data_IF_819721676094
#
_entry.id   IF_819721676094
#
_cell.length_a   1.000
_cell.length_b   1.000
_cell.length_c   1.000
_cell.angle_alpha   90.00
_cell.angle_beta   90.00
_cell.angle_gamma   90.00
#
_symmetry.space_group_name_H-M   'P 1'
#
loop_
_entity.id
_entity.type
_entity.pdbx_description
1 polymer ?
#
# COMPACT_ATOMS: atom_id res chain seq x y z
N UNK A 1 15.81 22.89 17.88
CA UNK A 1 14.84 22.21 17.77
C UNK A 1 14.52 22.24 16.15
N UNK A 2 14.39 23.53 15.98
CA UNK A 2 14.14 23.49 14.14
C UNK A 2 15.50 23.27 13.18
N UNK A 3 16.16 23.17 13.61
CA UNK A 3 17.53 22.78 12.70
C UNK A 3 17.63 21.01 12.46
N UNK A 4 16.89 20.55 13.79
CA UNK A 4 16.84 19.06 13.59
C UNK A 4 15.82 18.55 12.95
N UNK A 5 14.57 19.24 13.13
CA UNK A 5 13.31 19.29 12.35
C UNK A 5 13.36 19.66 10.39
N UNK A 6 14.26 20.10 10.21
CA UNK A 6 14.89 20.56 9.04
C UNK A 6 15.28 19.19 8.66
N UNK A 7 16.55 18.77 9.34
CA UNK A 7 17.01 17.58 8.77
C UNK A 7 16.59 16.53 8.77
N UNK A 8 15.81 15.91 9.64
CA UNK A 8 14.78 15.12 9.25
C UNK A 8 13.44 14.91 8.47
N UNK A 9 13.31 16.27 8.07
CA UNK A 9 12.48 16.36 6.80
C UNK A 9 13.69 16.01 5.52
N UNK A 10 14.32 16.54 5.33
CA UNK A 10 15.21 16.18 4.59
C UNK A 10 15.84 15.18 4.03
N UNK A 11 16.54 14.26 5.77
CA UNK A 11 16.42 12.90 5.45
C UNK A 11 15.42 11.91 5.09
N UNK A 12 14.24 12.37 5.38
CA UNK A 12 13.44 11.65 4.88
C UNK A 12 12.90 11.90 3.55
N UNK A 13 12.76 12.68 2.85
CA UNK A 13 12.47 13.02 1.31
C UNK A 13 13.61 12.21 1.01
N UNK A 14 14.87 12.09 1.25
CA UNK A 14 16.34 11.43 0.37
C UNK A 14 15.99 10.06 0.72
N UNK A 15 15.81 9.79 1.91
CA UNK A 15 15.32 8.41 2.32
C UNK A 15 14.35 7.20 1.67
N UNK A 16 14.19 6.84 0.77
CA UNK A 16 13.16 6.35 0.08
C UNK A 16 12.27 5.29 1.43
N UNK A 17 11.71 6.03 2.02
CA UNK A 17 11.22 5.42 3.02
C UNK A 17 9.41 5.53 2.18
N UNK A 18 8.75 4.66 2.47
CA UNK A 18 7.26 3.53 2.10
C UNK A 18 6.50 4.92 2.25
N UNK A 19 6.50 5.20 3.55
CA UNK A 19 5.33 6.28 4.39
C UNK A 19 6.34 7.51 5.32
N UNK A 20 6.94 7.74 4.62
CA UNK A 20 7.95 8.56 5.17
C UNK A 20 7.35 9.81 5.99
N UNK A 21 5.91 10.58 5.47
CA UNK A 21 5.31 11.44 5.64
C UNK A 21 4.56 11.13 6.99
N UNK A 22 4.01 9.74 7.53
CA UNK A 22 3.94 8.82 8.74
C UNK A 22 4.64 8.71 9.25
N UNK A 23 5.87 8.68 9.18
CA UNK A 23 7.35 8.65 9.96
C UNK A 23 7.56 9.99 10.49
N UNK A 24 7.37 10.65 9.58
CA UNK A 24 7.90 12.35 10.23
C UNK A 24 6.74 12.72 11.39
N UNK A 25 5.29 12.53 11.02
CA UNK A 25 3.81 12.81 12.18
C UNK A 25 4.21 12.02 13.76
N UNK A 26 4.65 10.77 13.24
CA UNK A 26 5.20 9.86 14.27
C UNK A 26 5.96 10.67 15.32
N UNK A 27 7.03 11.02 14.72
CA UNK A 27 8.56 11.63 15.15
C UNK A 27 8.46 12.71 15.90
N UNK A 28 7.41 13.63 15.39
CA UNK A 28 6.76 14.83 15.81
C UNK A 28 6.10 14.90 16.63
N UNK A 29 5.13 13.96 16.83
CA UNK A 29 4.45 13.49 17.79
C UNK A 29 4.91 13.31 19.21
N UNK A 30 6.37 12.45 19.14
CA UNK A 30 7.11 11.87 20.02
C UNK A 30 7.55 13.10 20.56
N UNK A 31 7.80 14.14 19.83
CA UNK A 31 8.85 15.62 20.19
C UNK A 31 7.67 16.28 21.09
N UNK A 32 6.27 16.59 20.46
CA UNK A 32 5.30 17.29 21.24
C UNK A 32 5.31 16.66 22.78
N UNK A 33 5.18 15.18 22.73
CA UNK A 33 5.10 14.68 24.09
C UNK A 33 6.26 14.70 24.94
N UNK A 34 7.44 15.27 24.38
CA UNK A 34 8.76 14.94 25.32
C UNK A 34 8.71 16.69 26.02
N UNK A 35 8.06 17.38 25.09
CA UNK A 35 7.91 19.13 25.73
C UNK A 35 6.52 18.96 26.56
N UNK A 36 5.66 18.42 26.45
CA UNK A 36 5.19 18.20 27.28
C UNK A 36 5.16 18.02 28.56
N UNK A 37 6.53 16.75 28.65
CA UNK A 37 6.98 16.25 29.68
C UNK A 37 7.97 17.26 30.47
N UNK A 38 8.17 18.35 29.92
CA UNK A 38 9.26 19.80 30.57
C UNK A 38 10.34 19.50 30.02
N UNK A 39 10.88 18.47 29.24
CA UNK A 39 12.20 17.96 28.48
C UNK A 39 12.62 19.67 27.79
N UNK A 40 13.61 20.12 27.53
CA UNK A 40 14.20 21.07 26.40
C UNK A 40 14.83 20.26 25.57
N UNK A 41 14.96 21.02 24.26
CA UNK A 41 15.43 21.09 23.03
C UNK A 41 16.94 19.89 22.90
N UNK A 42 17.60 20.01 23.79
CA UNK A 42 18.59 19.63 24.19
C UNK A 42 18.61 18.05 24.63
N UNK A 43 17.91 17.50 25.09
CA UNK A 43 17.55 16.65 25.98
C UNK A 43 16.89 15.76 25.12
N UNK A 44 15.40 16.37 24.12
CA UNK A 44 14.97 15.76 23.13
C UNK A 44 15.73 15.10 21.98
N UNK A 45 16.87 16.20 21.67
CA UNK A 45 17.55 15.77 20.67
C UNK A 45 18.56 14.64 20.65
N UNK A 46 19.05 14.70 22.41
CA UNK A 46 19.76 13.65 23.07
C UNK A 46 19.10 11.98 23.09
N UNK A 47 17.73 12.20 23.14
CA UNK A 47 17.35 10.84 22.94
C UNK A 47 16.54 10.50 22.06
N UNK A 48 16.46 11.32 21.19
CA UNK A 48 16.15 10.44 19.95
C UNK A 48 17.31 10.85 19.23
N UNK A 49 18.44 10.93 19.45
CA UNK A 49 19.43 10.54 18.75
C UNK A 49 19.86 11.42 17.29
N UNK A 50 20.72 11.18 16.60
CA UNK A 50 21.09 11.08 15.04
C UNK A 50 19.91 11.42 14.31
N UNK A 51 19.74 11.79 13.23
CA UNK A 51 18.58 11.96 12.31
C UNK A 51 18.76 10.54 11.38
N UNK A 52 19.93 10.40 10.94
CA UNK A 52 20.60 9.23 10.49
C UNK A 52 20.52 8.06 10.95
N UNK A 53 20.53 7.80 11.79
CA UNK A 53 20.55 6.95 12.83
C UNK A 53 18.76 6.84 13.27
N UNK A 54 18.35 7.72 13.36
CA UNK A 54 16.40 7.39 13.14
C UNK A 54 15.86 6.83 12.20
N UNK A 55 16.79 7.24 10.92
CA UNK A 55 16.18 6.46 9.50
C UNK A 55 16.57 5.23 9.49
N UNK A 56 17.65 4.86 10.17
CA UNK A 56 18.82 3.70 9.90
C UNK A 56 17.23 2.76 10.73
N UNK A 57 17.20 3.14 12.08
CA UNK A 57 16.50 2.10 13.27
C UNK A 57 14.99 2.14 12.52
N UNK A 58 14.22 2.76 11.85
CA UNK A 58 13.34 3.06 11.32
C UNK A 58 13.50 1.68 9.77
N UNK A 59 13.96 1.86 8.76
CA UNK A 59 14.30 1.01 8.53
C UNK A 59 15.01 -0.52 8.37
N UNK A 60 15.80 -0.54 9.56
CA UNK A 60 15.79 -1.55 10.41
C UNK A 60 14.63 -2.22 11.03
N UNK A 61 13.69 -1.83 11.53
CA UNK A 61 12.71 -2.31 12.23
C UNK A 61 11.54 -2.51 11.28
N UNK A 62 11.42 -1.58 10.12
CA UNK A 62 10.41 -1.43 9.17
C UNK A 62 11.37 -1.64 7.88
N UNK A 63 12.32 -2.55 7.16
CA UNK A 63 12.90 -2.66 6.11
C UNK A 63 12.29 -2.39 4.92
N UNK A 64 11.67 -1.05 4.58
CA UNK A 64 11.23 -1.19 3.11
C UNK A 64 12.14 -1.99 2.06
N UNK A 65 11.26 -2.92 2.12
CA UNK A 65 11.58 -4.19 1.37
C UNK A 65 11.40 -3.96 -0.11
N UNK A 66 12.25 -3.26 -0.98
CA UNK A 66 13.12 -3.44 -2.08
C UNK A 66 13.21 -5.01 -1.89
N UNK A 67 12.40 -5.71 -2.23
CA UNK A 67 12.43 -7.45 -2.27
C UNK A 67 13.89 -8.08 -1.93
N UNK A 68 14.51 -7.57 -0.57
CA UNK A 68 14.97 -8.98 -0.44
C UNK A 68 14.07 -10.43 0.01
N UNK A 69 14.13 -11.52 -0.94
CA UNK A 69 13.45 -12.53 -0.34
C UNK A 69 13.29 -13.15 0.94
N UNK A 70 12.29 -13.39 1.46
CA UNK A 70 12.89 -14.35 2.58
C UNK A 70 13.84 -15.22 3.04
N UNK A 71 14.97 -14.92 3.29
CA UNK A 71 16.18 -15.63 3.65
C UNK A 71 16.30 -16.82 4.28
N UNK A 72 15.22 -16.81 4.92
CA UNK A 72 14.47 -17.39 6.17
C UNK A 72 12.93 -17.60 6.34
N UNK A 73 12.42 -18.65 5.25
CA UNK A 73 11.22 -19.41 5.03
C UNK A 73 10.96 -20.59 4.74
N UNK A 74 9.54 -20.61 4.91
CA UNK A 74 9.03 -22.28 4.28
C UNK A 74 8.79 -21.37 3.00
N UNK A 75 9.54 -22.45 1.71
CA UNK A 75 9.18 -22.84 0.30
C UNK A 75 8.25 -23.50 0.00
N UNK A 76 7.35 -22.58 -0.84
CA UNK A 76 6.23 -23.77 -1.61
C UNK A 76 6.20 -23.70 -2.68
N UNK A 77 6.45 -24.55 -3.75
CA UNK A 77 6.22 -24.27 -5.30
C UNK A 77 5.04 -25.04 -5.77
N UNK A 78 4.05 -24.48 -6.32
CA UNK A 78 2.81 -24.98 -7.44
C UNK A 78 2.94 -25.55 -8.58
N UNK A 79 3.22 -26.69 -9.01
CA UNK A 79 3.32 -26.89 -10.39
C UNK A 79 2.52 -26.75 -11.39
N UNK A 80 1.32 -26.11 -10.84
CA UNK A 80 -0.08 -25.80 -11.67
C UNK A 80 0.16 -24.35 -12.10
N UNK A 81 0.02 -24.02 -13.22
CA UNK A 81 0.09 -22.85 -14.40
C UNK A 81 -0.60 -22.61 -14.78
N UNK A 82 -2.22 -23.18 -13.96
CA UNK A 82 -3.45 -22.58 -14.09
C UNK A 82 -4.32 -22.49 -13.13
N UNK A 83 -3.75 -21.48 -12.28
CA UNK A 83 -4.20 -20.55 -11.47
C UNK A 83 -4.44 -19.33 -12.09
N UNK A 84 -5.45 -19.08 -11.52
CA UNK A 84 -6.54 -18.49 -12.26
C UNK A 84 -7.06 -17.13 -10.65
N UNK A 85 -7.20 -17.54 -9.75
CA UNK A 85 -7.50 -16.87 -8.15
C UNK A 85 -6.54 -17.20 -7.56
N UNK A 86 -6.46 -15.87 -6.70
CA UNK A 86 -5.81 -16.25 -5.39
C UNK A 86 -6.28 -15.56 -4.31
N UNK A 87 -6.54 -16.12 -2.94
CA UNK A 87 -7.09 -15.38 -1.98
C UNK A 87 -6.02 -15.72 -0.80
N UNK A 88 -5.88 -14.64 -0.04
CA UNK A 88 -4.93 -14.20 1.39
C UNK A 88 -6.02 -13.95 1.85
N UNK A 89 -6.33 -14.49 3.11
CA UNK A 89 -7.04 -14.48 4.38
C UNK A 89 -6.15 -14.51 5.34
N UNK A 90 -5.52 -13.21 6.17
CA UNK A 90 -4.53 -13.25 6.89
C UNK A 90 -4.90 -12.22 7.79
N UNK A 91 -5.17 -12.48 9.06
CA UNK A 91 -5.78 -11.60 10.21
C UNK A 91 -3.82 -10.21 10.65
N UNK A 92 -2.92 -10.66 10.34
CA UNK A 92 -2.07 -10.05 10.93
C UNK A 92 -1.15 -10.10 9.68
N UNK A 93 -0.70 -8.96 8.58
CA UNK A 93 0.42 -9.93 7.38
C UNK A 93 1.31 -8.69 7.14
N UNK A 94 1.97 -9.04 6.58
CA UNK A 94 2.79 -8.48 5.48
C UNK A 94 3.13 -8.96 4.29
N UNK A 95 2.26 -8.96 3.57
CA UNK A 95 2.02 -9.77 1.80
C UNK A 95 2.84 -8.94 0.81
N UNK A 96 4.00 -9.25 0.22
CA UNK A 96 5.04 -8.57 -1.11
C UNK A 96 4.44 -9.69 -1.96
N UNK A 97 3.19 -9.20 -2.90
CA UNK A 97 3.58 -9.85 -4.35
C UNK A 97 4.54 -9.26 -5.32
N UNK A 98 4.79 -10.15 -5.95
CA UNK A 98 5.83 -10.10 -7.26
C UNK A 98 5.81 -10.75 -8.14
N UNK A 99 6.32 -10.44 -9.48
CA UNK A 99 6.72 -10.87 -11.14
C UNK A 99 7.72 -11.52 -10.85
N UNK A 100 7.86 -13.18 -11.13
CA UNK A 100 8.86 -14.09 -11.29
C UNK A 100 8.97 -14.28 -12.30
N UNK A 101 10.57 -14.32 -12.92
CA UNK A 101 11.25 -15.62 -14.42
C UNK A 101 10.78 -16.45 -14.19
N UNK A 102 10.49 -17.22 -13.35
CA UNK A 102 9.86 -18.69 -12.90
C UNK A 102 8.53 -19.13 -13.68
N UNK A 103 8.59 -20.20 -13.91
CA UNK A 103 7.12 -21.10 -14.71
C UNK A 103 6.08 -21.19 -13.82
N UNK A 104 6.86 -21.48 -12.13
CA UNK A 104 6.06 -21.79 -11.09
C UNK A 104 5.37 -21.09 -10.28
N UNK A 105 4.34 -20.37 -9.86
CA UNK A 105 3.91 -20.25 -8.33
C UNK A 105 4.84 -20.38 -7.52
N UNK A 106 5.36 -19.52 -6.47
CA UNK A 106 5.44 -19.68 -5.41
C UNK A 106 5.62 -18.89 -4.27
N UNK A 107 5.91 -19.63 -3.01
CA UNK A 107 5.44 -18.93 -1.61
C UNK A 107 6.46 -19.19 -0.93
N UNK A 108 6.73 -18.10 -0.38
CA UNK A 108 8.09 -17.96 1.01
C UNK A 108 7.56 -17.10 2.12
N UNK A 109 7.16 -18.07 3.11
CA UNK A 109 6.39 -17.33 4.33
C UNK A 109 6.87 -17.56 5.58
N UNK A 110 7.33 -17.23 6.85
CA UNK A 110 7.40 -17.78 8.09
C UNK A 110 6.21 -17.95 8.77
N UNK A 111 7.09 -18.54 10.40
CA UNK A 111 5.21 -18.90 10.93
C UNK A 111 4.60 -19.52 10.49
N UNK A 112 5.03 -21.14 9.86
CA UNK A 112 4.38 -22.09 9.03
C UNK A 112 3.20 -23.35 10.20
N UNK A 113 3.39 -22.70 11.47
CA UNK A 113 1.98 -23.21 12.02
C UNK A 113 0.65 -22.63 12.21
N UNK A 114 0.89 -21.49 11.84
CA UNK A 114 -0.19 -20.34 11.75
C UNK A 114 -0.62 -19.78 10.29
N UNK A 115 -0.05 -21.14 8.99
CA UNK A 115 -0.13 -20.49 7.70
C UNK A 115 -0.96 -21.92 7.18
N UNK A 116 -2.22 -21.92 6.49
CA UNK A 116 -2.22 -23.51 6.13
C UNK A 116 -2.27 -22.76 4.15
N UNK A 117 -2.13 -23.28 3.40
CA UNK A 117 -2.22 -23.09 2.18
C UNK A 117 -2.97 -24.41 1.50
N UNK A 118 -3.60 -24.28 0.58
CA UNK A 118 -4.54 -25.08 -0.14
C UNK A 118 -4.45 -24.84 -1.62
N UNK A 119 -4.17 -25.73 -2.67
CA UNK A 119 -4.64 -25.29 -3.92
C UNK A 119 -5.58 -26.49 -4.47
N UNK A 120 -6.57 -26.07 -4.89
CA UNK A 120 -7.76 -26.41 -5.44
C UNK A 120 -8.29 -25.76 -6.76
N UNK A 121 -8.54 -26.79 -7.90
CA UNK A 121 -8.97 -26.41 -8.88
C UNK A 121 -7.86 -25.29 -9.73
N UNK A 122 -8.19 -24.05 -9.73
CA UNK A 122 -7.53 -22.72 -10.47
C UNK A 122 -7.40 -21.83 -9.18
N UNK A 123 -7.65 -22.10 -8.06
CA UNK A 123 -7.46 -21.64 -7.03
C UNK A 123 -6.47 -21.89 -6.18
N UNK A 124 -5.67 -20.77 -5.72
CA UNK A 124 -4.79 -21.09 -4.33
C UNK A 124 -5.12 -20.25 -2.99
N UNK A 125 -5.22 -20.72 -2.14
CA UNK A 125 -5.28 -20.45 -1.11
C UNK A 125 -4.50 -20.25 0.19
N UNK A 126 -4.21 -19.33 0.98
CA UNK A 126 -3.34 -18.47 1.99
C UNK A 126 -4.67 -18.31 3.27
N UNK A 127 -4.03 -18.93 4.21
CA UNK A 127 -5.28 -18.53 5.42
C UNK A 127 -4.64 -19.21 6.62
N UNK A 128 -5.28 -18.06 7.61
CA UNK A 128 -4.47 -18.56 9.11
C UNK A 128 -4.98 -19.64 9.61
N UNK A 129 -4.19 -20.85 9.95
CA UNK A 129 -4.46 -22.01 10.40
C UNK A 129 -5.23 -21.81 11.77
N UNK A 130 -6.36 -23.25 11.62
CA UNK A 130 -6.93 -23.04 12.74
C UNK A 130 -6.69 -23.07 14.22
N UNK A 131 -5.33 -22.56 13.68
CA UNK A 131 -4.55 -22.71 15.01
C UNK A 131 -4.61 -21.67 16.69
N UNK A 132 -5.55 -20.99 16.92
CA UNK A 132 -6.06 -20.09 17.50
C UNK A 132 -4.54 -19.60 18.54
N UNK A 133 -3.79 -20.80 18.77
CA UNK A 133 -2.55 -19.97 20.10
C UNK A 133 -1.82 -18.16 19.76
N UNK A 134 -2.01 -18.25 18.34
CA UNK A 134 -0.58 -17.32 17.81
C UNK A 134 -1.18 -16.45 16.46
N UNK A 135 -2.81 -16.18 16.14
CA UNK A 135 -3.19 -15.24 15.84
C UNK A 135 -2.72 -13.58 15.32
N UNK A 136 -2.23 -12.84 16.51
CA UNK A 136 -1.89 -11.98 16.89
C UNK A 136 -0.16 -11.75 16.56
N UNK A 137 0.61 -12.47 15.77
CA UNK A 137 1.92 -12.81 15.04
C UNK A 137 1.68 -11.86 13.67
N UNK A 138 2.48 -11.21 13.51
CA UNK A 138 2.11 -10.44 12.34
C UNK A 138 3.43 -11.46 11.16
N UNK A 139 2.38 -12.07 10.26
CA UNK A 139 3.48 -13.17 9.06
C UNK A 139 3.94 -12.50 7.89
N UNK A 140 5.23 -12.60 7.34
CA UNK A 140 5.60 -12.17 6.35
C UNK A 140 5.30 -13.48 5.24
N UNK A 141 4.81 -12.62 4.22
CA UNK A 141 5.01 -13.61 2.84
C UNK A 141 5.37 -13.11 1.96
N UNK A 142 5.93 -13.73 1.19
CA UNK A 142 6.46 -13.50 -0.18
C UNK A 142 5.98 -14.44 -0.89
N UNK A 143 4.77 -13.87 -2.60
CA UNK A 143 4.37 -14.78 -3.01
C UNK A 143 4.82 -14.10 -4.61
N UNK A 144 5.37 -14.87 -5.28
CA UNK A 144 5.77 -15.21 -6.53
C UNK A 144 5.12 -15.84 -7.70
N UNK A 145 4.54 -14.48 -8.83
CA UNK A 145 3.85 -15.08 -9.40
C UNK A 145 4.43 -14.92 -10.99
N UNK A 146 4.33 -16.28 -11.77
CA UNK A 146 4.96 -16.04 -12.88
C UNK A 146 4.36 -14.84 -13.76
N UNK A 147 5.61 -14.55 -14.60
CA UNK A 147 5.27 -13.52 -15.53
C UNK A 147 4.20 -13.67 -16.58
N UNK A 148 4.33 -14.75 -17.16
CA UNK A 148 3.35 -15.44 -18.54
C UNK A 148 2.41 -16.58 -17.34
N UNK A 149 1.44 -15.73 -16.92
CA UNK A 149 0.63 -16.00 -15.44
C UNK A 149 -1.18 -15.97 -16.40
N UNK A 150 -1.89 -16.98 -15.73
CA UNK A 150 -3.57 -16.90 -16.63
C UNK A 150 -4.44 -16.47 -15.51
N UNK A 151 -3.67 -15.60 -14.19
CA UNK A 151 -4.56 -15.06 -13.38
C UNK A 151 -5.71 -13.96 -13.86
N UNK A 152 -6.54 -14.37 -12.90
CA UNK A 152 -7.82 -13.29 -12.99
C UNK A 152 -8.03 -12.30 -12.31
N UNK A 153 -7.63 -13.17 -10.74
CA UNK A 153 -8.32 -12.77 -9.37
C UNK A 153 -7.26 -12.70 -8.43
N UNK A 154 -6.95 -11.76 -8.08
CA UNK A 154 -6.34 -11.64 -6.70
C UNK A 154 -7.29 -11.17 -5.00
N UNK A 155 -7.79 -11.86 -4.41
CA UNK A 155 -8.56 -11.21 -2.81
C UNK A 155 -8.01 -11.60 -2.05
N UNK A 156 -7.88 -10.20 -0.87
CA UNK A 156 -6.61 -9.95 -0.02
C UNK A 156 -7.90 -9.42 1.05
N UNK A 157 -8.04 -10.13 1.84
CA UNK A 157 -8.76 -10.13 2.91
C UNK A 157 -7.48 -9.92 4.59
N UNK A 158 -7.60 -8.44 5.01
CA UNK A 158 -6.68 -8.87 6.21
C UNK A 158 -7.20 -7.52 7.14
N UNK A 159 -6.71 -7.88 8.79
CA UNK A 159 -7.11 -7.18 9.81
C UNK A 159 -5.97 -5.97 10.24
N UNK A 160 -4.50 -6.35 9.87
CA UNK A 160 -3.64 -5.39 9.93
C UNK A 160 -2.72 -6.08 8.61
N UNK A 161 -3.22 -5.34 7.95
CA UNK A 161 -2.35 -5.50 6.54
C UNK A 161 -1.30 -5.02 6.52
N UNK A 162 -0.16 -5.25 5.87
CA UNK A 162 1.14 -4.40 4.55
C UNK A 162 0.72 -5.03 3.67
N UNK A 163 0.65 -4.47 2.63
CA UNK A 163 0.31 -5.22 1.32
C UNK A 163 1.12 -4.55 -0.06
N UNK A 164 2.12 -5.02 -0.08
CA UNK A 164 3.21 -4.58 -1.76
C UNK A 164 3.07 -5.17 -2.24
N UNK A 165 2.67 -4.34 -3.63
CA UNK A 165 2.52 -5.18 -4.83
C UNK A 165 3.88 -4.27 -6.06
N UNK A 166 4.26 -4.99 -6.43
CA UNK A 166 5.97 -4.33 -6.92
C UNK A 166 6.09 -4.64 -8.14
N UNK A 167 6.05 -4.20 -9.20
CA UNK A 167 6.93 -4.56 -10.96
C UNK A 167 5.76 -5.66 -10.63
N UNK A 168 4.37 -5.72 -11.13
CA UNK A 168 3.18 -6.63 -11.45
C UNK A 168 2.83 -6.00 -12.96
N UNK A 169 2.58 -7.10 -14.38
CA UNK A 169 1.84 -6.68 -14.98
C UNK A 169 1.21 -7.81 -15.05
N UNK A 170 0.36 -7.87 -15.56
CA UNK A 170 -1.19 -8.28 -15.74
C UNK A 170 -2.52 -7.84 -16.20
N UNK A 171 -2.48 -7.08 -17.05
CA UNK A 171 -3.94 -6.39 -17.53
C UNK A 171 -4.60 -6.74 -17.62
N UNK A 172 -5.35 -8.03 -17.28
CA UNK A 172 -6.43 -9.32 -16.97
C UNK A 172 -6.73 -9.14 -15.57
N UNK A 173 -6.03 -9.16 -15.05
CA UNK A 173 -5.87 -8.99 -13.35
C UNK A 173 -6.56 -8.50 -12.63
N UNK A 174 -7.37 -8.62 -11.78
CA UNK A 174 -8.49 -7.93 -10.97
C UNK A 174 -7.71 -7.98 -9.53
N UNK A 175 -7.49 -6.98 -8.61
CA UNK A 175 -7.22 -7.11 -7.52
C UNK A 175 -8.01 -6.74 -6.41
N UNK A 176 -8.42 -7.36 -5.23
CA UNK A 176 -9.67 -7.21 -4.30
C UNK A 176 -8.94 -7.02 -3.21
N UNK A 177 -8.91 -5.66 -2.34
CA UNK A 177 -8.32 -5.72 -0.99
C UNK A 177 -9.04 -5.04 0.03
N UNK A 178 -9.50 -5.74 0.80
CA UNK A 178 -10.17 -5.48 2.28
C UNK A 178 -9.33 -5.30 3.47
N UNK A 179 -9.11 -4.58 4.16
CA UNK A 179 -8.28 -4.23 5.16
C UNK A 179 -8.52 -2.97 6.35
N UNK A 180 -8.64 -3.76 7.32
CA UNK A 180 -9.08 -2.60 8.36
C UNK A 180 -8.23 -1.49 8.61
N UNK A 181 -6.60 -1.99 8.56
CA UNK A 181 -5.94 -1.22 8.77
C UNK A 181 -4.33 -1.55 8.39
N UNK A 182 -3.48 -0.32 8.32
CA UNK A 182 -2.02 -0.73 7.55
C UNK A 182 -1.65 -0.16 6.75
N UNK A 183 -1.20 -0.47 5.89
CA UNK A 183 -0.60 -0.09 4.10
C UNK A 183 -1.11 -1.23 3.35
N UNK A 184 -1.38 -0.13 1.89
CA UNK A 184 -1.33 -0.55 0.80
C UNK A 184 -0.69 0.23 -0.21
N UNK A 185 0.24 -0.40 -0.88
CA UNK A 185 1.59 0.49 -2.10
C UNK A 185 0.90 -0.67 -3.33
N UNK A 186 0.87 -0.21 -4.14
CA UNK A 186 1.37 -0.69 -5.07
C UNK A 186 1.90 0.46 -5.91
N UNK A 187 3.43 -0.18 -6.61
CA UNK A 187 4.65 0.34 -7.11
C UNK A 187 5.12 -0.46 -8.79
N UNK A 188 4.96 0.39 -10.03
CA UNK A 188 4.93 -0.03 -11.08
C UNK A 188 3.58 -1.06 -11.37
N UNK A 189 3.00 -0.92 -10.94
CA UNK A 189 1.44 -1.72 -11.25
C UNK A 189 0.85 -1.96 -12.70
N UNK A 190 0.64 -3.09 -13.70
CA UNK A 190 0.08 -3.22 -14.42
C UNK A 190 -1.71 -3.84 -14.31
N UNK A 191 -2.87 -3.37 -14.26
CA UNK A 191 -3.28 -4.62 -14.22
C UNK A 191 -4.95 -3.99 -14.62
N UNK A 192 -5.92 -5.13 -15.06
CA UNK A 192 -7.39 -4.62 -15.40
C UNK A 192 -8.07 -3.69 -14.67
N UNK A 193 -8.24 -3.85 -13.05
CA UNK A 193 -9.09 -3.40 -11.81
C UNK A 193 -8.21 -3.34 -10.76
N UNK A 194 -8.48 -2.62 -9.63
CA UNK A 194 -8.54 -2.46 -8.49
C UNK A 194 -9.43 -1.74 -7.63
N UNK A 195 -9.92 -2.94 -6.76
CA UNK A 195 -10.95 -2.22 -5.54
C UNK A 195 -10.48 -2.49 -4.40
N UNK A 196 -10.10 -1.38 -3.17
CA UNK A 196 -9.55 -1.14 -2.12
C UNK A 196 -10.60 -0.41 -0.95
N UNK A 197 -10.70 -1.73 -0.39
CA UNK A 197 -11.66 -1.05 1.18
C UNK A 197 -10.75 -0.86 1.92
N UNK A 198 -11.22 0.04 2.61
CA UNK A 198 -10.30 0.33 4.51
C UNK A 198 -10.93 1.29 5.01
N UNK A 199 -11.12 0.25 6.24
CA UNK A 199 -11.54 1.46 7.58
C UNK A 199 -10.61 2.84 7.61
N UNK A 200 -8.47 2.05 7.99
CA UNK A 200 -7.56 3.08 8.27
C UNK A 200 -6.25 2.87 7.48
N UNK A 201 -6.63 1.91 6.16
CA UNK A 201 -5.20 1.88 6.00
C UNK A 201 -4.62 3.35 5.16
N UNK A 202 -3.75 3.54 4.65
CA UNK A 202 -2.33 4.27 3.94
C UNK A 202 -2.61 3.59 2.53
N UNK A 203 -3.27 4.60 1.55
CA UNK A 203 -3.37 3.57 0.10
C UNK A 203 -2.37 4.53 -0.36
N UNK A 204 -0.88 3.99 -1.42
CA UNK A 204 -0.24 4.58 -1.82
C UNK A 204 0.18 3.89 -3.19
N UNK A 205 -0.19 4.37 -4.06
CA UNK A 205 -0.29 4.03 -5.66
C UNK A 205 0.59 4.76 -6.68
N UNK A 206 1.98 3.95 -7.01
CA UNK A 206 3.18 4.88 -7.85
C UNK A 206 3.54 4.08 -8.99
N UNK A 207 3.23 5.12 -10.27
CA UNK A 207 2.76 4.60 -11.68
C UNK A 207 2.51 2.69 -11.55
N UNK A 208 1.15 3.81 -10.89
CA UNK A 208 -0.02 2.24 -11.12
C UNK A 208 -0.81 2.76 -12.69
N UNK A 209 -1.00 1.66 -13.70
CA UNK A 209 -1.93 1.77 -14.57
C UNK A 209 -2.84 0.64 -14.40
N UNK A 210 -3.95 1.09 -14.54
CA UNK A 210 -5.51 -0.10 -14.75
C UNK A 210 -6.57 0.84 -14.90
N UNK A 211 -7.48 -0.34 -16.15
CA UNK A 211 -8.86 0.66 -16.83
C UNK A 211 -9.73 1.01 -15.25
N UNK A 212 -9.65 0.32 -14.14
CA UNK A 212 -11.16 0.87 -13.32
C UNK A 212 -10.20 0.59 -12.18
N UNK A 213 -9.89 2.05 -10.89
CA UNK A 213 -9.93 1.98 -9.62
C UNK A 213 -10.20 2.45 -8.58
N UNK A 214 -10.96 1.79 -7.84
CA UNK A 214 -11.93 1.99 -7.09
C UNK A 214 -11.78 1.93 -5.31
N UNK A 215 -11.32 2.84 -5.17
CA UNK A 215 -10.53 3.23 -2.93
C UNK A 215 -11.71 3.44 -2.52
N UNK A 216 -12.20 3.30 -1.70
CA UNK A 216 -13.17 3.44 -0.39
C UNK A 216 -12.60 3.59 0.94
N UNK A 217 -12.88 4.43 2.13
CA UNK A 217 -11.86 4.40 2.99
C UNK A 217 -12.91 5.63 3.94
N UNK A 218 -12.60 5.22 5.20
CA UNK A 218 -13.20 5.77 6.42
C UNK A 218 -12.03 6.77 6.29
N UNK A 219 -11.26 6.36 6.82
CA UNK A 219 -10.03 7.28 7.04
C UNK A 219 -8.85 6.89 6.72
N UNK A 220 -7.68 7.41 6.64
CA UNK A 220 -6.51 7.29 5.47
C UNK A 220 -6.12 8.18 4.30
N UNK A 221 -4.89 8.01 4.20
CA UNK A 221 -4.29 8.92 3.09
C UNK A 221 -4.07 8.38 1.64
N UNK A 222 -4.31 8.75 1.13
CA UNK A 222 -4.78 8.24 -0.86
C UNK A 222 -3.72 9.10 -1.33
N UNK A 223 -2.67 8.45 -1.58
CA UNK A 223 -1.30 9.01 -2.20
C UNK A 223 -1.25 8.37 -3.40
N UNK A 224 -1.43 8.96 -4.71
CA UNK A 224 -1.35 8.84 -5.53
C UNK A 224 0.30 9.40 -6.86
N UNK A 225 0.99 8.69 -7.50
CA UNK A 225 2.17 9.30 -8.37
C UNK A 225 2.15 8.82 -9.83
N UNK A 226 1.85 9.45 -10.91
CA UNK A 226 2.02 8.60 -11.93
C UNK A 226 0.98 7.81 -12.19
N UNK A 227 -0.34 7.95 -11.47
CA UNK A 227 -1.57 7.17 -11.84
C UNK A 227 -2.34 7.24 -13.20
N UNK A 228 -2.29 6.27 -14.09
CA UNK A 228 -3.24 6.39 -15.15
C UNK A 228 -4.09 5.47 -15.24
N UNK A 229 -5.63 5.51 -15.14
CA UNK A 229 -6.90 5.17 -15.15
C UNK A 229 -7.68 5.88 -16.06
N UNK A 230 -8.59 4.71 -16.77
CA UNK A 230 -9.86 4.79 -17.54
C UNK A 230 -10.95 5.36 -16.38
N UNK A 231 -11.12 4.78 -15.52
CA UNK A 231 -11.90 5.29 -14.72
C UNK A 231 -11.39 5.04 -13.18
N UNK A 232 -11.57 6.05 -12.08
CA UNK A 232 -10.73 6.09 -11.21
C UNK A 232 -11.78 6.60 -10.16
N UNK A 233 -12.42 6.39 -9.35
CA UNK A 233 -13.62 6.22 -8.26
C UNK A 233 -12.88 6.17 -6.81
N UNK A 234 -12.61 7.42 -5.95
CA UNK A 234 -12.31 7.53 -4.10
C UNK A 234 -13.55 8.00 -3.75
N UNK A 235 -13.76 7.04 -2.84
CA UNK A 235 -14.82 7.46 -1.60
C UNK A 235 -14.45 7.51 -0.64
N UNK A 236 -14.06 9.19 0.49
CA UNK A 236 -13.39 8.85 1.96
C UNK A 236 -14.89 9.46 2.93
N UNK A 237 -14.41 9.28 4.01
CA UNK A 237 -15.43 9.73 5.00
C UNK A 237 -14.37 11.03 5.11
N UNK A 238 -13.33 10.80 6.00
CA UNK A 238 -12.15 11.76 5.89
C UNK A 238 -10.48 11.09 5.77
N UNK A 239 -9.51 11.89 5.05
CA UNK A 239 -8.24 11.75 4.69
C UNK A 239 -8.06 12.52 3.77
N UNK A 240 -6.80 12.56 3.70
CA UNK A 240 -6.39 13.46 2.27
C UNK A 240 -5.63 12.62 1.39
N UNK A 241 -6.39 13.43 0.18
CA UNK A 241 -6.34 12.90 -0.99
C UNK A 241 -5.08 13.67 -2.11
N UNK A 242 -4.20 12.84 -2.02
CA UNK A 242 -2.81 13.73 -2.85
C UNK A 242 -2.94 12.56 -4.68
N UNK A 243 -3.33 13.01 -5.61
CA UNK A 243 -3.11 12.36 -6.67
C UNK A 243 -2.23 13.23 -7.70
N UNK A 244 -1.61 12.65 -8.40
CA UNK A 244 -0.74 13.08 -9.98
C UNK A 244 -0.64 12.21 -11.06
N UNK A 245 -1.49 12.28 -11.85
CA UNK A 245 -2.27 11.76 -12.92
C UNK A 245 -1.02 11.99 -13.80
N UNK A 246 -1.05 10.46 -14.41
CA UNK A 246 -0.02 10.32 -15.72
C UNK A 246 -0.17 11.23 -16.86
N UNK A 247 -1.55 11.42 -17.16
CA UNK A 247 -2.08 12.37 -18.35
C UNK A 247 -2.41 13.36 -18.21
N UNK A 248 -2.13 14.15 -19.15
CA UNK A 248 -2.90 15.72 -19.40
C UNK A 248 -4.15 15.93 -18.48
N UNK A 249 -4.78 17.26 -18.07
CA UNK A 249 -6.25 17.46 -17.42
C UNK A 249 -7.03 17.04 -18.54
N UNK A 250 -6.83 17.41 -19.58
CA UNK A 250 -8.11 17.24 -20.82
C UNK A 250 -8.25 15.87 -21.14
N UNK A 251 -7.60 14.68 -20.47
CA UNK A 251 -7.90 13.20 -20.77
C UNK A 251 -8.97 12.88 -20.02
N UNK A 252 -9.16 13.98 -18.71
CA UNK A 252 -10.12 12.97 -17.84
C UNK A 252 -11.84 14.50 -17.80
N UNK A 253 -12.26 13.49 -17.45
CA UNK A 253 -13.64 14.37 -16.79
C UNK A 253 -13.56 14.28 -15.42
N UNK A 254 -13.18 15.29 -14.75
CA UNK A 254 -13.27 15.52 -13.45
C UNK A 254 -14.06 15.94 -12.54
N UNK A 255 -14.67 14.89 -11.24
CA UNK A 255 -15.87 15.50 -10.61
C UNK A 255 -15.21 14.90 -9.19
N UNK A 256 -15.18 16.51 -8.48
CA UNK A 256 -14.83 16.47 -7.02
C UNK A 256 -16.16 17.14 -5.95
N UNK A 257 -16.52 15.77 -5.44
CA UNK A 257 -17.46 16.68 -3.86
C UNK A 257 -16.97 16.65 -2.93
N UNK A 258 -16.88 17.53 -2.42
CA UNK A 258 -16.65 17.99 -1.01
C UNK A 258 -17.00 19.31 -0.11
N UNK A 259 -17.15 19.21 1.20
CA UNK A 259 -18.37 19.88 2.21
C UNK A 259 -17.18 21.04 1.79
N UNK A 260 -16.52 21.47 1.28
CA UNK A 260 -15.74 23.07 1.54
C UNK A 260 -15.22 23.21 -0.13
N UNK A 261 -15.59 22.37 -0.80
CA UNK A 261 -15.08 22.48 -2.12
C UNK A 261 -15.69 21.26 -3.21
N UNK A 262 -16.66 21.87 -4.13
CA UNK A 262 -16.72 21.02 -5.48
C UNK A 262 -16.84 21.54 -6.81
N UNK A 263 -16.25 20.30 -7.44
CA UNK A 263 -15.18 21.01 -8.86
C UNK A 263 -15.94 19.84 -10.03
N UNK A 264 -16.12 20.65 -10.80
CA UNK A 264 -16.28 19.73 -12.19
C UNK A 264 -15.68 20.02 -13.54
N UNK A 265 -15.23 19.39 -13.76
CA UNK A 265 -14.23 20.10 -15.30
C UNK A 265 -14.03 18.90 -16.23
N UNK A 266 -14.53 19.11 -17.80
CA UNK A 266 -14.16 18.47 -18.72
C UNK A 266 -15.13 17.36 -18.92
N UNK A 267 -16.32 17.54 -18.61
CA UNK A 267 -17.50 16.08 -18.91
C UNK A 267 -17.52 15.36 -20.25
N UNK A 268 -16.82 15.73 -21.16
CA UNK A 268 -16.81 15.14 -22.52
C UNK A 268 -15.32 14.28 -22.95
N UNK A 269 -14.06 14.14 -21.60
CA UNK A 269 -13.50 13.46 -22.05
C UNK A 269 -13.68 11.52 -21.66
N UNK A 270 -12.95 11.13 -22.72
CA UNK A 270 -12.98 9.35 -22.44
C UNK A 270 -12.78 8.97 -20.96
N UNK A 271 -11.90 9.69 -20.42
CA UNK A 271 -11.27 9.18 -18.63
C UNK A 271 -11.99 9.74 -17.76
N UNK A 272 -12.30 9.10 -16.40
CA UNK A 272 -13.39 9.77 -15.85
C UNK A 272 -12.30 10.05 -14.39
N UNK A 273 -12.13 10.76 -13.21
CA UNK A 273 -12.10 10.95 -11.99
C UNK A 273 -13.09 11.28 -11.40
N UNK A 274 -13.58 10.64 -10.37
CA UNK A 274 -14.30 10.92 -9.12
C UNK A 274 -14.14 10.82 -7.81
N UNK A 275 -14.59 11.74 -7.31
CA UNK A 275 -14.26 11.86 -5.93
C UNK A 275 -15.12 12.38 -4.90
N UNK A 276 -15.40 11.48 -3.63
CA UNK A 276 -16.36 12.21 -3.28
C UNK A 276 -15.51 12.07 -1.71
N UNK A 277 -16.35 13.14 -0.53
CA UNK A 277 -15.10 13.34 0.46
C UNK A 277 -16.26 13.96 1.26
N UNK A 278 -16.32 13.74 2.88
CA UNK A 278 -16.72 13.84 3.94
C UNK A 278 -16.02 15.22 4.36
N UNK A 279 -14.62 14.79 4.51
CA UNK A 279 -13.89 15.74 5.03
C UNK A 279 -12.68 15.28 4.46
N UNK A 280 -11.33 16.74 4.45
CA UNK A 280 -10.00 15.92 3.96
C UNK A 280 -9.64 17.05 3.05
N UNK A 281 -8.70 17.53 2.51
CA UNK A 281 -7.80 17.87 1.64
C UNK A 281 -8.07 16.87 0.15
N UNK A 282 -8.24 17.48 -1.11
CA UNK A 282 -8.03 17.38 -2.36
C UNK A 282 -6.96 17.72 -2.98
N UNK A 283 -6.00 16.93 -3.65
CA UNK A 283 -5.52 17.51 -4.28
C UNK A 283 -4.78 16.80 -6.03
N UNK A 284 -5.54 17.33 -6.32
CA UNK A 284 -5.22 16.30 -8.25
C UNK A 284 -4.27 17.60 -8.92
N UNK A 285 -3.37 16.71 -9.16
CA UNK A 285 -2.51 17.17 -10.31
C UNK A 285 -2.28 16.38 -11.97
N UNK A 286 -2.05 16.94 -12.58
CA UNK A 286 -1.90 16.50 -13.98
C UNK A 286 -0.30 16.34 -14.59
N UNK A 287 0.18 15.65 -15.33
CA UNK A 287 1.11 15.73 -16.20
C UNK A 287 0.56 17.20 -17.28
N UNK A 288 1.74 17.53 -17.59
CA UNK A 288 1.16 18.74 -18.96
C UNK A 288 2.63 17.89 -19.86
#
# INVERSE_FOLDING_TARGET
MNNYIDELKQAIAFSNLSDGQAYYDYVMEMIQDMQEMGMDDQAIISKLGPVDQLIADYNASYPVSHGKPLTKGTLHTFDNNSIKEINVDLTSMHLTIKESEDLTYSIVYDNPEIVELSCHNDSLDIENSNNLKNINKNINVTLFIPKYNLLDEVNIDSVHGHIDIDNFENAKAEFNIDTVSGYVQLNTVTINELNCDSISANITLSNTKANEINLDSVSGTINAALLDSDDLNIDTVSGNINLKMAKSQTNYALSIDAIRHSQEVNRGASKKIDIDTASGKVDVTFNN
#
